data_IF_284998397929
#
_entry.id   IF_284998397929
#
_cell.length_a   1.000
_cell.length_b   1.000
_cell.length_c   1.000
_cell.angle_alpha   90.00
_cell.angle_beta   90.00
_cell.angle_gamma   90.00
#
_symmetry.space_group_name_H-M   'P 1'
#
loop_
_entity.id
_entity.type
_entity.pdbx_description
1 polymer ?
#
# COMPACT_ATOMS: atom_id res chain seq x y z
N UNK A 1 14.94 49.61 -40.75
CA UNK A 1 15.29 48.49 -40.63
C UNK A 1 15.87 48.09 -39.48
N UNK A 2 14.62 46.98 -38.42
CA UNK A 2 15.01 46.88 -37.59
C UNK A 2 15.08 44.97 -37.25
N UNK A 3 16.52 44.97 -36.75
CA UNK A 3 16.94 43.58 -36.43
C UNK A 3 16.27 42.81 -35.83
N UNK A 4 15.61 41.65 -35.67
CA UNK A 4 15.18 40.77 -34.97
C UNK A 4 16.19 39.85 -34.86
N UNK A 5 17.13 40.02 -33.67
CA UNK A 5 17.78 39.22 -32.52
C UNK A 5 17.13 38.08 -32.75
N UNK A 6 17.29 36.75 -33.55
CA UNK A 6 16.69 35.84 -33.22
C UNK A 6 16.97 34.91 -31.66
N UNK A 7 16.14 34.81 -31.25
CA UNK A 7 16.22 34.05 -29.65
C UNK A 7 17.03 32.26 -30.10
N UNK A 8 18.02 31.93 -30.20
CA UNK A 8 18.45 31.20 -30.38
C UNK A 8 17.96 29.72 -28.98
N UNK A 9 16.47 29.38 -29.56
CA UNK A 9 16.32 28.32 -28.71
C UNK A 9 17.08 27.12 -28.00
N UNK A 10 17.38 26.56 -26.99
CA UNK A 10 17.96 25.49 -26.80
C UNK A 10 17.78 24.22 -27.97
N UNK A 11 19.15 23.62 -28.65
CA UNK A 11 19.14 22.25 -29.37
C UNK A 11 18.41 21.26 -28.49
N UNK A 12 17.90 20.25 -29.14
CA UNK A 12 16.99 19.57 -28.92
C UNK A 12 17.77 18.94 -27.70
N UNK A 13 19.17 18.27 -28.49
CA UNK A 13 19.83 17.72 -27.44
C UNK A 13 20.53 18.25 -25.96
N UNK A 14 20.43 19.54 -25.85
CA UNK A 14 20.60 20.60 -24.77
C UNK A 14 19.34 20.88 -23.70
N UNK A 15 17.92 20.71 -24.13
CA UNK A 15 16.78 20.48 -23.52
C UNK A 15 16.88 18.56 -23.02
N UNK A 16 16.96 17.68 -23.74
CA UNK A 16 17.20 16.32 -23.38
C UNK A 16 18.43 16.50 -22.43
N UNK A 17 19.44 16.62 -22.46
CA UNK A 17 20.47 16.51 -21.19
C UNK A 17 20.16 17.22 -19.78
N UNK A 18 19.27 18.67 -20.52
CA UNK A 18 18.72 19.36 -18.86
C UNK A 18 17.61 18.68 -18.54
N UNK A 19 16.65 17.85 -18.97
CA UNK A 19 15.77 17.41 -18.18
C UNK A 19 16.15 16.15 -18.01
N UNK A 20 16.90 15.26 -17.97
CA UNK A 20 17.89 14.40 -17.88
C UNK A 20 18.54 14.53 -16.27
N UNK A 21 19.63 16.13 -16.40
CA UNK A 21 20.23 16.27 -15.33
C UNK A 21 19.06 16.96 -13.99
N UNK A 22 17.71 17.41 -14.36
CA UNK A 22 16.42 17.68 -13.54
C UNK A 22 16.39 16.19 -12.67
N UNK A 23 16.08 15.08 -13.52
CA UNK A 23 15.65 13.73 -13.67
C UNK A 23 16.51 13.28 -12.04
N UNK A 24 17.80 13.34 -12.77
CA UNK A 24 18.79 13.01 -11.89
C UNK A 24 18.71 13.60 -9.99
N UNK A 25 18.77 14.89 -10.44
CA UNK A 25 18.72 15.90 -8.78
C UNK A 25 17.44 15.42 -8.02
N UNK A 26 16.53 15.12 -8.73
CA UNK A 26 15.16 14.84 -8.25
C UNK A 26 15.26 13.69 -7.77
N UNK A 27 16.07 12.69 -8.55
CA UNK A 27 15.87 11.19 -7.91
C UNK A 27 16.96 11.54 -6.27
N UNK A 28 17.65 12.02 -6.39
CA UNK A 28 18.73 12.17 -5.60
C UNK A 28 17.91 13.18 -4.19
N UNK A 29 17.17 13.43 -4.41
CA UNK A 29 16.31 14.49 -3.75
C UNK A 29 15.68 13.36 -2.50
N UNK A 30 14.92 12.67 -3.61
CA UNK A 30 14.06 12.02 -3.24
C UNK A 30 14.42 10.65 -2.84
N UNK A 31 15.88 10.29 -2.36
CA UNK A 31 16.60 9.53 -2.23
C UNK A 31 17.04 9.76 -1.11
N UNK A 32 17.67 11.02 -0.43
CA UNK A 32 18.45 11.25 0.43
C UNK A 32 17.61 11.30 1.96
N UNK A 33 16.57 10.87 1.76
CA UNK A 33 15.85 10.72 3.21
C UNK A 33 16.20 9.07 3.67
N UNK A 34 16.02 8.25 2.77
CA UNK A 34 16.26 6.90 2.44
C UNK A 34 18.02 6.67 2.38
N UNK A 35 18.71 7.43 2.26
CA UNK A 35 20.38 6.65 2.23
C UNK A 35 20.14 7.31 3.87
N UNK A 36 19.59 8.45 4.62
CA UNK A 36 20.23 8.99 5.30
C UNK A 36 19.38 7.92 6.65
N UNK A 37 17.84 7.38 6.22
CA UNK A 37 17.61 6.40 7.43
C UNK A 37 18.61 5.47 7.35
N UNK A 38 19.41 5.16 6.12
CA UNK A 38 20.09 3.80 5.94
C UNK A 38 21.07 3.91 6.36
N UNK A 39 22.30 4.82 6.98
CA UNK A 39 23.35 5.94 7.25
C UNK A 39 22.56 5.55 8.84
N UNK A 40 21.70 5.77 9.42
CA UNK A 40 21.54 5.98 10.81
C UNK A 40 21.27 4.67 11.55
N UNK A 41 20.80 3.08 10.92
CA UNK A 41 20.72 2.16 10.96
C UNK A 41 22.10 1.51 11.84
N UNK A 42 23.62 2.40 11.34
CA UNK A 42 24.81 1.53 11.87
C UNK A 42 25.64 2.90 12.27
N UNK A 43 24.68 3.95 12.69
CA UNK A 43 25.68 5.20 12.86
C UNK A 43 25.43 4.83 14.76
N UNK A 44 26.55 4.88 15.32
CA UNK A 44 26.69 4.85 16.95
C UNK A 44 26.27 5.83 17.55
N UNK A 45 24.86 6.28 18.46
CA UNK A 45 24.40 7.54 19.52
C UNK A 45 25.33 8.27 19.66
N UNK A 46 26.92 8.11 19.91
CA UNK A 46 27.55 9.24 20.84
C UNK A 46 28.05 9.57 19.36
N UNK A 47 27.94 9.52 17.76
CA UNK A 47 28.23 10.50 17.22
C UNK A 47 26.80 10.64 15.81
N UNK A 48 25.68 9.86 16.60
CA UNK A 48 24.46 10.35 15.83
C UNK A 48 24.40 11.55 15.81
N UNK A 49 24.52 12.97 16.49
CA UNK A 49 23.65 14.43 16.86
C UNK A 49 24.69 15.53 16.68
N UNK A 50 26.34 14.70 16.73
CA UNK A 50 27.28 15.94 16.57
C UNK A 50 27.38 16.72 15.53
N UNK A 51 28.07 17.82 16.04
CA UNK A 51 28.09 18.96 15.47
C UNK A 51 29.50 19.60 14.63
N UNK A 52 30.15 19.69 13.95
CA UNK A 52 29.56 19.18 12.44
C UNK A 52 29.00 18.16 12.16
N UNK A 53 28.08 17.59 11.34
CA UNK A 53 27.65 16.14 11.07
C UNK A 53 28.72 15.11 10.45
N UNK A 54 29.33 14.12 11.56
CA UNK A 54 30.02 12.66 11.32
C UNK A 54 29.35 12.21 9.91
N UNK A 55 30.55 12.03 8.59
CA UNK A 55 29.56 11.18 8.03
C UNK A 55 30.60 10.06 7.73
N UNK A 56 31.86 9.90 8.33
CA UNK A 56 32.77 8.85 8.23
C UNK A 56 32.66 8.44 9.76
N UNK A 57 32.31 7.10 10.24
CA UNK A 57 32.12 6.70 11.68
C UNK A 57 32.56 5.10 11.56
N UNK A 58 33.05 4.27 12.76
CA UNK A 58 32.78 2.91 12.84
C UNK A 58 31.44 2.26 12.79
N UNK A 59 30.60 1.41 11.88
CA UNK A 59 29.99 1.25 12.07
C UNK A 59 29.47 0.34 13.21
N UNK A 60 27.99 0.27 13.79
CA UNK A 60 27.46 -0.18 15.19
C UNK A 60 26.42 -1.16 14.75
N UNK A 61 26.24 -2.71 15.45
CA UNK A 61 24.66 -3.27 15.19
C UNK A 61 24.14 -3.18 16.37
N UNK A 62 24.62 -2.74 17.74
CA UNK A 62 23.90 -2.49 18.59
C UNK A 62 22.06 -2.25 18.42
N UNK A 63 22.13 -1.48 17.11
CA UNK A 63 20.11 -1.11 16.92
C UNK A 63 19.83 -2.28 16.77
N UNK A 64 20.34 -3.25 15.85
CA UNK A 64 20.01 -4.23 15.57
C UNK A 64 19.26 -5.35 16.81
N UNK A 65 20.58 -5.27 17.62
CA UNK A 65 20.39 -6.47 18.57
C UNK A 65 19.47 -5.98 19.18
N UNK A 66 18.88 -4.51 19.99
CA UNK A 66 17.58 -3.97 20.54
C UNK A 66 16.72 -4.49 20.62
N UNK A 67 16.15 -4.03 18.39
CA UNK A 67 15.60 -4.22 18.00
C UNK A 67 14.86 -5.68 18.01
N UNK A 68 15.76 -6.61 17.42
CA UNK A 68 15.68 -8.54 17.61
C UNK A 68 14.98 -8.38 18.67
N UNK A 69 15.32 -8.11 19.85
CA UNK A 69 14.84 -8.36 21.79
C UNK A 69 13.59 -7.89 21.73
N UNK A 70 13.21 -6.68 21.07
CA UNK A 70 11.78 -6.28 21.51
C UNK A 70 10.71 -7.18 20.44
N UNK A 71 11.08 -7.86 20.05
CA UNK A 71 10.06 -8.79 18.74
C UNK A 71 10.30 -8.75 17.62
N UNK A 72 10.77 -8.07 17.11
CA UNK A 72 10.94 -7.34 15.52
C UNK A 72 10.91 -8.17 14.24
N UNK A 73 11.42 -9.64 14.30
CA UNK A 73 10.98 -10.41 13.43
C UNK A 73 9.80 -10.88 13.51
N UNK A 74 9.29 -11.62 14.88
CA UNK A 74 7.41 -11.69 15.20
C UNK A 74 6.83 -10.92 14.51
N UNK A 75 7.17 -9.24 14.86
CA UNK A 75 5.92 -8.25 14.47
C UNK A 75 5.87 -7.98 12.74
N UNK A 76 7.92 -8.19 12.23
CA UNK A 76 7.10 -8.62 11.00
C UNK A 76 6.53 -9.58 10.16
N UNK A 77 6.73 -10.49 10.99
CA UNK A 77 6.29 -12.03 10.37
C UNK A 77 4.79 -11.86 10.44
N UNK A 78 4.35 -11.15 11.76
CA UNK A 78 2.48 -10.96 11.57
C UNK A 78 2.47 -9.83 10.92
N UNK A 79 3.05 -8.80 10.54
CA UNK A 79 2.41 -7.67 9.29
C UNK A 79 2.74 -8.55 8.26
N UNK A 80 3.23 -9.17 7.76
CA UNK A 80 2.94 -9.98 6.62
C UNK A 80 2.01 -11.00 6.43
N UNK A 81 1.59 -11.56 7.36
CA UNK A 81 0.82 -12.71 7.25
C UNK A 81 -0.81 -11.81 7.47
N UNK A 82 -0.78 -11.17 8.31
CA UNK A 82 -2.31 -10.13 8.48
C UNK A 82 -2.24 -9.28 7.16
N UNK A 83 -1.29 -8.52 6.83
CA UNK A 83 -1.43 -8.08 5.17
C UNK A 83 -1.68 -8.95 3.78
N UNK A 84 -1.04 -9.94 3.81
CA UNK A 84 -1.41 -11.10 2.58
C UNK A 84 -2.29 -11.84 2.89
N UNK A 85 -3.15 -12.24 3.99
CA UNK A 85 -4.07 -12.73 4.34
C UNK A 85 -5.77 -11.72 3.90
N UNK A 86 -4.97 -10.81 4.69
CA UNK A 86 -6.58 -9.52 4.21
C UNK A 86 -6.57 -9.49 2.96
N UNK A 87 -5.37 -8.91 1.76
CA UNK A 87 -5.69 -8.88 0.64
C UNK A 87 -5.87 -10.49 -0.40
N UNK A 88 -5.75 -11.26 0.39
CA UNK A 88 -6.08 -12.59 -0.58
C UNK A 88 -7.61 -12.71 -0.40
N UNK A 89 -8.15 -12.41 0.85
CA UNK A 89 -9.60 -12.54 1.50
C UNK A 89 -10.20 -11.54 0.38
N UNK A 90 -9.92 -10.15 0.36
CA UNK A 90 -10.47 -8.88 -0.20
C UNK A 90 -10.23 -9.53 -1.82
N UNK A 91 -9.61 -9.64 -2.50
CA UNK A 91 -9.65 -10.21 -4.11
C UNK A 91 -10.51 -11.79 -4.05
N UNK A 92 -10.99 -12.46 -3.39
CA UNK A 92 -11.62 -13.52 -3.28
C UNK A 92 -13.30 -13.05 -3.20
N UNK A 93 -13.32 -12.12 -2.61
CA UNK A 93 -14.38 -11.44 -2.10
C UNK A 93 -14.95 -10.33 -2.71
N UNK A 94 -13.89 -9.70 -3.02
CA UNK A 94 -14.38 -8.02 -3.69
C UNK A 94 -14.18 -8.30 -5.38
N UNK A 95 -13.58 -9.21 -6.23
CA UNK A 95 -14.04 -9.62 -7.43
C UNK A 95 -14.94 -9.78 -7.92
N UNK A 96 -15.35 -10.90 -7.30
CA UNK A 96 -17.19 -11.43 -7.77
C UNK A 96 -18.24 -9.80 -6.73
N UNK A 97 -17.54 -9.04 -6.08
CA UNK A 97 -18.67 -7.88 -5.61
C UNK A 97 -18.89 -6.43 -6.57
N UNK A 98 -17.59 -6.50 -7.08
CA UNK A 98 -17.47 -5.95 -7.96
C UNK A 98 -17.41 -5.85 -9.51
N UNK A 99 -17.64 -7.11 -10.10
CA UNK A 99 -18.59 -7.63 -11.26
C UNK A 99 -20.26 -7.72 -10.93
N UNK A 100 -20.31 -8.19 -9.78
CA UNK A 100 -21.76 -7.86 -9.54
C UNK A 100 -22.64 -6.31 -9.33
N UNK A 101 -21.53 -5.79 -9.16
CA UNK A 101 -21.76 -4.14 -9.08
C UNK A 101 -21.80 -3.90 -10.72
N UNK A 102 -21.08 -4.49 -11.57
CA UNK A 102 -20.68 -3.24 -12.82
C UNK A 102 -21.91 -4.58 -13.42
N UNK A 103 -22.07 -5.48 -13.58
CA UNK A 103 -22.98 -6.37 -14.28
C UNK A 103 -24.64 -6.33 -13.45
N UNK A 104 -24.95 -6.77 -12.58
CA UNK A 104 -26.14 -7.14 -12.80
C UNK A 104 -27.38 -5.90 -12.29
N UNK A 105 -28.48 -5.76 -12.67
CA UNK A 105 -28.99 -5.04 -12.58
C UNK A 105 -29.65 -5.18 -10.96
N UNK A 106 -29.16 -4.12 -9.67
CA UNK A 106 -30.08 -4.24 -8.62
C UNK A 106 -30.66 -3.28 -8.12
N UNK A 107 -32.10 -3.63 -7.27
CA UNK A 107 -32.15 -2.26 -6.70
C UNK A 107 -31.46 -1.46 -6.11
N UNK A 108 -31.64 -0.13 -6.05
CA UNK A 108 -30.62 0.73 -5.77
C UNK A 108 -29.15 0.34 -5.35
N UNK A 109 -29.06 -0.47 -6.95
CA UNK A 109 -26.86 -0.98 -6.79
C UNK A 109 -26.11 0.67 -6.54
N UNK A 110 -26.67 1.94 -7.07
CA UNK A 110 -25.60 2.87 -7.08
C UNK A 110 -25.78 3.14 -5.74
N UNK A 111 -26.95 3.57 -5.20
CA UNK A 111 -26.79 3.56 -3.56
C UNK A 111 -26.41 2.47 -2.79
N UNK A 112 -26.65 1.54 -2.85
CA UNK A 112 -25.49 0.59 -1.92
C UNK A 112 -23.85 0.69 -2.57
N UNK A 113 -23.74 1.08 -3.68
CA UNK A 113 -22.11 1.09 -4.57
C UNK A 113 -21.71 2.65 -3.08
N UNK A 114 -22.76 3.47 -3.14
CA UNK A 114 -22.10 4.51 -2.24
C UNK A 114 -22.20 4.66 -0.83
N UNK A 115 -22.64 3.65 -0.54
CA UNK A 115 -22.80 3.35 1.06
C UNK A 115 -21.61 2.49 1.49
N UNK A 116 -20.71 2.10 0.66
CA UNK A 116 -19.92 0.36 0.32
C UNK A 116 -19.21 1.55 0.40
N UNK A 117 -18.72 3.01 -0.26
CA UNK A 117 -18.06 3.48 -0.02
C UNK A 117 -17.92 4.88 0.87
N UNK A 118 -18.91 5.11 0.98
CA UNK A 118 -19.35 5.61 2.45
C UNK A 118 -18.60 5.39 3.60
N UNK A 119 -18.41 4.20 3.61
CA UNK A 119 -18.15 2.95 4.94
C UNK A 119 -16.11 3.41 4.92
N UNK A 120 -15.81 3.90 3.80
CA UNK A 120 -14.24 4.29 4.19
C UNK A 120 -14.23 5.92 4.69
N UNK A 121 -14.88 6.80 4.36
CA UNK A 121 -15.28 8.32 4.74
C UNK A 121 -15.16 8.21 6.61
N UNK A 122 -15.29 7.06 6.92
CA UNK A 122 -15.61 7.15 8.34
C UNK A 122 -14.23 7.30 8.82
N UNK A 123 -13.91 8.16 10.12
CA UNK A 123 -12.73 8.30 10.53
C UNK A 123 -12.46 7.36 11.13
N UNK A 124 -11.35 6.45 11.03
CA UNK A 124 -10.59 5.54 11.70
C UNK A 124 -10.79 5.14 13.42
N UNK A 125 -10.55 6.36 13.94
CA UNK A 125 -10.24 6.74 15.33
C UNK A 125 -11.75 6.45 15.63
N UNK A 126 -12.84 6.93 15.37
CA UNK A 126 -13.75 6.94 15.72
C UNK A 126 -14.45 5.35 15.55
N UNK A 127 -14.26 4.71 14.53
CA UNK A 127 -14.53 3.43 13.93
C UNK A 127 -13.54 2.10 15.10
N UNK A 128 -12.35 2.46 15.52
CA UNK A 128 -11.79 1.45 16.38
C UNK A 128 -12.24 1.04 17.41
N UNK A 129 -13.30 2.30 18.15
CA UNK A 129 -13.42 1.92 19.05
C UNK A 129 -14.69 0.90 19.72
N UNK A 130 -16.25 1.01 18.63
CA UNK A 130 -16.77 0.48 18.92
C UNK A 130 -16.42 -1.51 18.07
N UNK A 131 -15.28 -1.05 17.45
CA UNK A 131 -14.22 -2.23 17.00
C UNK A 131 -14.03 -3.27 18.04
N UNK A 132 -13.11 -2.50 19.06
CA UNK A 132 -12.53 -2.85 19.99
C UNK A 132 -13.69 -3.71 20.92
N UNK A 133 -15.26 -3.13 21.61
CA UNK A 133 -15.78 -3.45 22.13
C UNK A 133 -16.02 -4.85 21.65
N UNK A 134 -16.64 -4.78 20.79
CA UNK A 134 -17.32 -5.89 19.95
C UNK A 134 -16.37 -7.08 20.39
N UNK A 135 -14.94 -7.03 19.38
CA UNK A 135 -13.66 -7.71 19.93
C UNK A 135 -13.65 -8.82 20.85
N UNK A 136 -13.48 -7.33 21.98
CA UNK A 136 -13.45 -8.28 23.11
C UNK A 136 -14.54 -8.85 23.86
N UNK A 137 -15.85 -8.89 23.38
CA UNK A 137 -17.13 -9.69 23.72
C UNK A 137 -17.00 -11.16 22.81
N UNK A 138 -16.42 -11.07 21.88
CA UNK A 138 -16.80 -12.20 20.54
C UNK A 138 -15.08 -13.12 20.72
N UNK A 139 -14.17 -13.26 21.46
CA UNK A 139 -12.89 -13.38 21.51
C UNK A 139 -12.09 -13.26 20.44
N UNK A 140 -11.73 -12.11 19.65
CA UNK A 140 -11.35 -11.58 18.30
C UNK A 140 -9.88 -11.06 18.57
N UNK A 141 -10.42 -10.13 20.06
CA UNK A 141 -8.89 -9.58 20.58
C UNK A 141 -7.77 -10.38 20.82
N UNK A 142 -6.69 -9.32 20.33
CA UNK A 142 -5.27 -9.91 20.28
C UNK A 142 -5.44 -11.32 19.40
N UNK A 143 -6.09 -11.53 18.24
CA UNK A 143 -6.36 -12.37 17.44
C UNK A 143 -5.86 -11.90 16.00
N UNK A 144 -5.15 -12.72 14.87
CA UNK A 144 -4.94 -12.97 13.54
C UNK A 144 -5.99 -12.88 12.77
N UNK A 145 -7.12 -13.54 12.65
CA UNK A 145 -8.29 -13.23 12.64
C UNK A 145 -9.19 -11.99 12.62
N UNK A 146 -9.28 -11.71 13.70
CA UNK A 146 -9.26 -10.31 13.95
C UNK A 146 -9.11 -9.28 13.43
N UNK A 147 -7.49 -9.43 13.50
CA UNK A 147 -6.69 -8.02 12.48
C UNK A 147 -7.53 -8.41 11.12
N UNK A 148 -7.31 -9.45 10.42
CA UNK A 148 -7.48 -9.68 9.06
C UNK A 148 -9.14 -9.13 8.70
N UNK A 149 -9.84 -8.88 10.27
CA UNK A 149 -11.59 -8.76 9.29
C UNK A 149 -11.42 -7.51 9.33
N UNK A 150 -11.00 -6.34 10.55
CA UNK A 150 -10.55 -5.51 10.69
C UNK A 150 -10.15 -4.48 9.32
N UNK A 151 -9.11 -5.23 8.44
CA UNK A 151 -8.20 -4.68 7.39
C UNK A 151 -8.96 -4.84 6.21
N UNK A 152 -10.40 -5.95 6.22
CA UNK A 152 -11.13 -6.23 5.15
C UNK A 152 -12.11 -4.97 5.12
N UNK A 153 -12.48 -4.26 6.18
CA UNK A 153 -13.42 -3.46 6.68
C UNK A 153 -13.26 -2.01 5.58
N UNK A 154 -11.88 -1.52 5.88
CA UNK A 154 -11.47 -0.02 5.05
C UNK A 154 -10.74 -0.62 3.68
N UNK A 155 -10.40 -1.44 3.38
CA UNK A 155 -9.58 -2.15 1.86
C UNK A 155 -10.65 -2.80 1.11
N UNK A 156 -11.50 -3.69 1.66
CA UNK A 156 -12.82 -3.85 0.43
C UNK A 156 -13.50 -3.15 -0.28
N UNK A 157 -13.73 -1.85 0.60
CA UNK A 157 -14.92 -0.55 -0.36
C UNK A 157 -13.89 -0.16 -1.26
N UNK A 158 -12.05 0.25 -0.69
CA UNK A 158 -11.70 0.65 -1.70
C UNK A 158 -11.27 -0.26 -3.30
N UNK A 159 -10.69 -1.44 -3.08
CA UNK A 159 -10.88 -2.54 -3.82
C UNK A 159 -12.50 -2.77 -4.83
N UNK A 160 -13.42 -2.84 -4.40
CA UNK A 160 -14.80 -2.73 -5.13
C UNK A 160 -14.74 -1.51 -5.69
N UNK A 161 -14.45 -0.61 -5.50
CA UNK A 161 -15.09 0.65 -6.07
C UNK A 161 -13.73 0.77 -7.36
N UNK A 162 -12.25 0.43 -7.14
CA UNK A 162 -11.28 0.83 -8.50
C UNK A 162 -11.64 -0.25 -9.26
N UNK A 163 -12.03 -2.20 -8.96
CA UNK A 163 -12.35 -2.78 -9.69
C UNK A 163 -13.42 -3.07 -10.33
N UNK A 164 -14.70 -2.01 -10.44
CA UNK A 164 -15.90 -2.38 -10.65
C UNK A 164 -15.47 -1.42 -12.21
N UNK A 165 -14.82 -0.40 -11.77
CA UNK A 165 -14.14 0.47 -13.17
C UNK A 165 -13.78 0.28 -14.45
N UNK A 166 -12.43 -1.53 -13.67
CA UNK A 166 -11.82 -1.60 -14.87
C UNK A 166 -13.04 -2.91 -15.33
N UNK A 167 -14.38 -3.44 -14.77
CA UNK A 167 -15.11 -4.32 -15.16
C UNK A 167 -16.32 -3.16 -15.87
N UNK A 168 -16.37 -2.20 -15.83
CA UNK A 168 -17.30 -1.63 -16.76
C UNK A 168 -16.58 -1.13 -18.42
N UNK A 169 -15.48 -1.20 -18.29
CA UNK A 169 -14.25 -0.75 -19.19
C UNK A 169 -13.92 -2.28 -20.43
N UNK A 170 -15.09 -3.54 -19.84
CA UNK A 170 -14.84 -4.19 -20.37
C UNK A 170 -15.99 -4.66 -21.10
N UNK A 171 -15.64 -5.36 -22.12
CA UNK A 171 -17.00 -5.51 -23.64
C UNK A 171 -17.57 -6.39 -23.01
N UNK A 172 -19.10 -6.41 -22.81
CA UNK A 172 -20.38 -6.79 -22.16
C UNK A 172 -20.14 -8.09 -22.96
N UNK A 173 -20.00 -8.09 -24.44
CA UNK A 173 -20.47 -9.17 -25.64
C UNK A 173 -19.29 -10.43 -25.32
N UNK A 174 -18.12 -10.18 -24.99
CA UNK A 174 -16.89 -11.45 -24.57
C UNK A 174 -18.13 -11.83 -23.73
N UNK A 175 -18.93 -11.86 -22.47
CA UNK A 175 -19.32 -12.38 -21.60
C UNK A 175 -20.90 -12.83 -22.27
N UNK A 176 -21.68 -12.66 -23.11
CA UNK A 176 -22.57 -12.50 -23.83
C UNK A 176 -23.00 -13.64 -24.83
N UNK A 177 -21.34 -13.62 -25.37
CA UNK A 177 -21.20 -14.75 -25.92
C UNK A 177 -20.61 -16.24 -25.73
N UNK A 178 -19.95 -15.72 -24.00
CA UNK A 178 -19.37 -16.98 -23.40
C UNK A 178 -20.74 -17.71 -22.84
N UNK A 179 -21.44 -16.84 -22.52
CA UNK A 179 -23.13 -17.26 -21.87
C UNK A 179 -23.92 -17.96 -22.82
N UNK A 180 -23.83 -17.85 -24.38
CA UNK A 180 -24.36 -18.01 -25.73
C UNK A 180 -23.60 -19.91 -25.93
N UNK A 181 -22.30 -20.14 -25.70
CA UNK A 181 -21.55 -21.04 -25.34
C UNK A 181 -22.02 -21.92 -23.99
N UNK A 182 -23.06 -21.71 -23.30
CA UNK A 182 -23.26 -22.35 -22.30
C UNK A 182 -22.59 -22.00 -20.91
N UNK A 183 -21.73 -21.41 -20.86
CA UNK A 183 -21.20 -20.58 -19.80
C UNK A 183 -22.37 -20.18 -18.81
N UNK A 184 -21.82 -20.84 -17.57
CA UNK A 184 -22.71 -20.00 -16.35
C UNK A 184 -22.08 -18.68 -16.24
N UNK A 185 -22.84 -17.85 -15.43
CA UNK A 185 -22.33 -16.53 -15.10
C UNK A 185 -20.85 -16.64 -14.05
N UNK A 186 -21.00 -17.41 -12.79
CA UNK A 186 -19.52 -17.92 -12.54
C UNK A 186 -18.81 -18.36 -13.16
N UNK A 187 -18.54 -19.18 -14.25
CA UNK A 187 -17.54 -19.84 -15.02
C UNK A 187 -17.33 -18.30 -16.09
N UNK A 188 -18.10 -17.46 -16.79
CA UNK A 188 -17.88 -16.50 -17.11
C UNK A 188 -16.53 -15.70 -16.21
N UNK A 189 -17.45 -15.42 -15.21
CA UNK A 189 -16.45 -14.71 -14.50
C UNK A 189 -14.98 -14.85 -13.99
N UNK A 190 -15.15 -16.26 -13.73
CA UNK A 190 -13.47 -17.15 -13.74
C UNK A 190 -12.49 -17.49 -14.89
N UNK A 191 -13.18 -17.69 -15.99
CA UNK A 191 -12.66 -18.07 -17.05
C UNK A 191 -12.60 -16.75 -17.87
N UNK A 192 -13.42 -15.72 -17.68
CA UNK A 192 -13.23 -14.65 -19.49
C UNK A 192 -12.75 -13.36 -18.32
N UNK A 193 -13.79 -12.94 -17.64
CA UNK A 193 -13.27 -12.04 -17.29
C UNK A 193 -12.38 -11.65 -15.76
N UNK A 194 -12.03 -12.64 -15.00
CA UNK A 194 -11.29 -11.99 -14.40
C UNK A 194 -9.47 -12.37 -14.97
N UNK A 195 -9.29 -13.21 -15.77
CA UNK A 195 -8.01 -12.92 -16.50
C UNK A 195 -8.07 -11.62 -17.28
N UNK A 196 -9.06 -11.19 -18.29
CA UNK A 196 -9.35 -9.97 -19.00
C UNK A 196 -8.85 -8.56 -17.81
N UNK A 197 -9.20 -8.89 -16.51
CA UNK A 197 -9.28 -7.75 -15.20
C UNK A 197 -7.33 -8.05 -14.68
N UNK A 198 -7.22 -8.96 -14.56
CA UNK A 198 -5.89 -9.64 -14.09
C UNK A 198 -4.80 -7.90 -13.83
N UNK A 199 -4.66 -7.36 -14.66
CA UNK A 199 -3.96 -6.30 -14.61
C UNK A 199 -4.53 -5.08 -13.41
N UNK A 200 -5.86 -4.64 -13.51
CA UNK A 200 -6.61 -4.21 -12.86
C UNK A 200 -6.87 -4.69 -11.48
N UNK A 201 -7.15 -6.24 -11.70
CA UNK A 201 -6.91 -6.98 -10.10
C UNK A 201 -5.28 -6.74 -9.46
N UNK A 202 -4.40 -7.24 -9.77
CA UNK A 202 -2.85 -7.34 -9.60
C UNK A 202 -2.59 -5.42 -9.10
N UNK A 203 -2.97 -4.42 -9.53
CA UNK A 203 -2.72 -3.00 -9.06
C UNK A 203 -3.45 -2.86 -7.99
N UNK A 204 -4.58 -3.23 -8.07
CA UNK A 204 -5.74 -2.59 -7.00
C UNK A 204 -5.12 -3.71 -5.46
N UNK A 205 -4.86 -4.86 -5.68
CA UNK A 205 -4.43 -5.64 -4.57
C UNK A 205 -3.17 -5.22 -4.15
N UNK A 206 -1.77 -4.70 -5.00
CA UNK A 206 -0.77 -4.25 -4.35
C UNK A 206 -1.09 -2.91 -3.70
N UNK A 207 -2.04 -2.28 -4.20
CA UNK A 207 -2.32 -0.89 -3.14
C UNK A 207 -2.93 -1.08 -1.64
N UNK A 208 -3.93 -2.13 -1.86
CA UNK A 208 -4.80 -3.08 -0.96
C UNK A 208 -3.74 -3.28 0.33
N UNK A 209 -2.52 -4.31 -0.42
CA UNK A 209 -1.56 -4.55 0.36
C UNK A 209 -0.43 -3.54 1.27
N UNK A 210 -0.32 -2.38 0.31
CA UNK A 210 0.64 -1.77 0.69
C UNK A 210 -0.30 -0.68 2.00
N UNK A 211 -1.77 -0.52 1.83
CA UNK A 211 -2.67 0.37 3.01
C UNK A 211 -2.48 -1.16 4.23
N UNK A 212 -2.71 -2.43 3.86
CA UNK A 212 -2.50 -3.48 5.38
C UNK A 212 -1.20 -3.04 5.46
N UNK A 213 -0.23 -3.20 5.08
CA UNK A 213 1.08 -3.32 5.77
C UNK A 213 1.60 -2.08 6.34
N UNK A 214 1.01 -0.88 6.25
CA UNK A 214 1.19 0.42 6.77
C UNK A 214 0.07 0.33 7.62
N UNK A 215 -0.84 0.09 7.90
CA UNK A 215 -1.72 0.31 8.79
C UNK A 215 -1.53 -0.24 10.35
N UNK A 216 -1.81 1.31 11.09
CA UNK A 216 -1.31 1.08 12.53
C UNK A 216 -2.11 1.53 13.16
N UNK A 217 -3.34 2.19 13.33
CA UNK A 217 -4.27 2.25 14.33
C UNK A 217 -5.07 1.00 14.31
N UNK A 218 -5.63 0.11 14.12
CA UNK A 218 -6.08 -0.89 13.96
C UNK A 218 -5.67 -1.87 14.43
N UNK A 219 -4.12 -1.81 14.18
CA UNK A 219 -3.40 -3.06 14.99
C UNK A 219 -2.98 -2.77 16.33
N UNK A 220 -2.83 -0.95 16.72
CA UNK A 220 -2.24 -0.51 17.91
C UNK A 220 -3.30 -0.81 18.99
N UNK A 221 -4.63 -0.78 18.55
CA UNK A 221 -5.82 -1.20 19.43
C UNK A 221 -6.54 -2.30 19.29
N UNK A 222 -6.29 -2.80 18.53
CA UNK A 222 -6.93 -4.43 18.32
C UNK A 222 -6.13 -5.33 18.68
N UNK A 223 -4.59 -5.13 18.13
CA UNK A 223 -3.81 -6.21 18.99
C UNK A 223 -3.34 -5.70 20.17
N UNK A 224 -2.46 -7.05 20.52
CA UNK A 224 -1.93 -6.88 22.13
C UNK A 224 -0.36 -7.54 22.15
N UNK A 225 -0.38 -9.08 22.95
CA UNK A 225 0.42 -9.55 23.02
C UNK A 225 1.06 -10.58 21.90
N UNK A 226 0.34 -11.06 21.54
CA UNK A 226 -0.02 -12.27 20.39
C UNK A 226 0.38 -11.65 18.85
N UNK A 227 -0.68 -10.33 18.95
CA UNK A 227 -0.69 -10.31 17.66
C UNK A 227 -0.04 -8.63 17.26
N UNK A 228 0.73 -8.43 17.43
CA UNK A 228 1.48 -7.10 16.77
C UNK A 228 2.25 -6.98 15.30
N UNK A 229 1.86 -5.45 15.01
CA UNK A 229 2.18 -5.37 13.37
C UNK A 229 3.97 -4.71 13.97
N UNK A 230 4.31 -4.43 12.71
CA UNK A 230 5.63 -4.22 12.55
C UNK A 230 5.33 -2.19 12.57
N UNK A 231 3.95 -1.75 12.44
CA UNK A 231 4.10 -0.07 12.74
C UNK A 231 3.97 -0.02 13.98
N UNK A 232 3.34 -0.79 14.90
CA UNK A 232 3.15 -0.67 16.24
C UNK A 232 3.89 -0.62 17.38
N UNK A 233 5.46 -0.84 16.47
CA UNK A 233 6.52 -0.80 17.21
C UNK A 233 6.80 0.39 17.50
N UNK A 234 6.54 1.61 16.40
CA UNK A 234 7.24 3.03 16.39
C UNK A 234 6.85 3.50 18.13
N UNK A 235 5.68 3.69 18.21
CA UNK A 235 5.55 4.28 19.70
C UNK A 235 6.57 3.80 20.93
N UNK A 236 7.29 2.13 20.81
CA UNK A 236 7.90 1.76 22.26
C UNK A 236 9.72 2.50 21.63
N UNK A 237 10.19 3.08 20.72
CA UNK A 237 10.88 3.67 20.39
C UNK A 237 10.95 5.08 21.05
N UNK A 238 10.06 5.40 21.24
CA UNK A 238 9.61 6.85 21.89
C UNK A 238 10.08 6.79 23.33
N UNK A 239 11.21 6.96 24.14
CA UNK A 239 11.37 6.58 25.99
C UNK A 239 11.69 8.18 26.26
N UNK A 240 11.75 7.67 27.97
CA UNK A 240 12.08 9.08 28.39
C UNK A 240 12.82 10.04 28.49
N UNK A 241 14.29 9.03 27.77
CA UNK A 241 15.35 9.12 27.51
C UNK A 241 15.77 10.10 26.23
N UNK A 242 14.86 10.02 25.15
CA UNK A 242 14.56 10.69 24.31
C UNK A 242 14.07 9.22 22.57
N UNK A 243 14.33 9.64 21.76
CA UNK A 243 14.19 8.64 20.33
C UNK A 243 15.31 7.65 20.40
N UNK A 244 15.10 6.70 20.05
CA UNK A 244 16.01 5.84 19.59
C UNK A 244 15.95 5.80 18.12
N UNK A 245 17.14 6.60 17.42
CA UNK A 245 16.57 6.89 15.90
C UNK A 245 17.70 5.66 15.36
N UNK A 246 18.33 4.72 15.49
CA UNK A 246 19.15 4.08 14.81
C UNK A 246 17.89 3.11 14.62
N UNK A 247 17.34 2.61 15.90
CA UNK A 247 16.32 1.56 15.79
C UNK A 247 14.83 1.75 14.88
N UNK A 248 14.91 3.17 14.80
CA UNK A 248 13.52 3.76 14.25
C UNK A 248 13.79 3.87 12.94
N UNK A 249 15.15 4.08 12.43
CA UNK A 249 15.43 3.71 11.31
C UNK A 249 15.54 2.12 10.81
N UNK A 250 16.16 1.63 11.31
CA UNK A 250 15.66 -0.38 11.15
C UNK A 250 14.06 -0.15 10.92
N UNK A 251 13.07 -0.52 11.80
CA UNK A 251 12.24 -0.10 11.32
C UNK A 251 11.52 -0.09 10.38
N UNK A 252 12.01 1.27 10.21
CA UNK A 252 11.57 2.36 8.94
C UNK A 252 12.06 1.52 7.33
N UNK A 253 12.96 1.19 7.69
CA UNK A 253 13.87 1.04 6.53
C UNK A 253 13.15 -0.73 6.02
N UNK A 254 12.94 -1.44 6.92
CA UNK A 254 12.24 -2.72 6.33
C UNK A 254 10.74 -2.61 6.45
N UNK A 255 9.89 -1.60 7.08
CA UNK A 255 8.35 -1.30 6.40
C UNK A 255 8.51 -0.46 5.13
N UNK A 256 9.81 0.00 4.40
CA UNK A 256 10.04 0.61 3.00
C UNK A 256 10.29 -0.53 2.09
N UNK A 257 10.49 -1.51 2.39
CA UNK A 257 11.28 -2.90 1.76
C UNK A 257 10.49 -3.43 1.19
N UNK A 258 9.29 -4.01 1.92
CA UNK A 258 8.16 -5.03 0.66
C UNK A 258 7.40 -4.20 0.12
N UNK A 259 7.24 -2.62 0.58
CA UNK A 259 6.42 -2.05 -0.75
C UNK A 259 7.06 -1.41 -1.83
N UNK A 260 8.34 -1.20 -1.41
CA UNK A 260 9.71 -1.51 -2.69
C UNK A 260 9.55 -2.21 -3.64
N UNK A 261 9.49 -3.52 -2.91
CA UNK A 261 10.29 -4.96 -3.89
C UNK A 261 8.69 -5.13 -4.46
N UNK A 262 7.18 -4.83 -4.30
CA UNK A 262 6.06 -4.98 -5.02
C UNK A 262 6.09 -3.95 -6.00
N UNK A 263 6.19 -2.86 -5.81
CA UNK A 263 5.91 -1.80 -6.90
C UNK A 263 7.12 -2.11 -7.67
N UNK A 264 8.27 -2.37 -7.43
CA UNK A 264 9.51 -2.90 -8.94
C UNK A 264 9.13 -4.26 -9.41
N UNK A 265 8.55 -5.08 -9.01
CA UNK A 265 7.75 -6.01 -9.41
C UNK A 265 6.77 -6.00 -10.71
N UNK A 266 5.83 -5.46 -9.59
CA UNK A 266 4.59 -5.12 -10.29
C UNK A 266 4.31 -3.99 -11.02
N UNK A 267 5.52 -2.89 -11.19
CA UNK A 267 5.63 -1.61 -11.65
C UNK A 267 5.03 -1.44 -13.21
N UNK A 268 5.26 -2.55 -14.25
CA UNK A 268 4.88 -2.70 -15.18
C UNK A 268 2.63 -2.78 -15.24
N UNK A 269 2.28 -3.47 -14.60
CA UNK A 269 0.75 -3.87 -14.15
C UNK A 269 0.45 -2.97 -13.28
N UNK A 270 1.26 -1.95 -12.36
CA UNK A 270 0.61 -0.56 -12.35
C UNK A 270 0.49 0.20 -13.09
N UNK A 271 1.79 0.41 -13.54
CA UNK A 271 1.73 1.89 -15.10
C UNK A 271 0.28 1.25 -16.14
N UNK A 272 0.21 0.40 -16.26
CA UNK A 272 -0.94 -0.06 -17.44
C UNK A 272 -2.03 0.04 -16.72
N UNK A 273 -2.67 -0.21 -15.69
CA UNK A 273 -3.55 -0.10 -14.94
C UNK A 273 -4.16 1.55 -14.69
N UNK A 274 -3.05 1.97 -13.82
CA UNK A 274 -3.33 3.28 -14.32
C UNK A 274 -3.45 4.47 -15.50
N UNK A 275 -3.09 3.96 -16.22
CA UNK A 275 -3.02 4.44 -17.69
C UNK A 275 -4.22 4.03 -18.49
N UNK A 276 -4.64 3.37 -18.30
CA UNK A 276 -6.01 3.05 -19.03
C UNK A 276 -6.92 3.42 -18.63
N UNK A 277 -7.42 4.01 -17.49
CA UNK A 277 -8.11 4.82 -17.05
C UNK A 277 -7.82 6.60 -17.53
N UNK A 278 -6.82 7.23 -18.01
CA UNK A 278 -6.01 8.03 -18.39
C UNK A 278 -6.32 8.53 -19.50
N UNK A 279 -6.09 7.86 -20.83
CA UNK A 279 -6.12 7.63 -22.07
C UNK A 279 -7.69 7.95 -22.53
N UNK A 280 -8.61 8.86 -22.41
CA UNK A 280 -9.48 9.00 -23.40
C UNK A 280 -9.21 10.02 -24.05
N UNK A 281 -8.22 10.28 -25.00
CA UNK A 281 -8.26 10.93 -26.27
C UNK A 281 -8.08 10.51 -27.57
#
# INVERSE_FOLDING_TARGET
MVSTAGRQGLSQKQKDWFYTLLAWIYVLVVLFPVIWMALMMFKPESVMFQRPTVWFFEPTLDHFDYVIEQGFIKNVGTSLIVSIASTLLIVIIGTPAAYAFARFPMWRRDDFFLFILATRMAPPVAMVIPFYLIYAKVGLFDSYPGLILAYLTFNLSFYVWVLRSFCRETPVELEEAAMADGYSRWQVLVKIVAPLLRPGIIATSVLCFIFAWNEFLYAFMLGGKNVRTLPTMIPILFTSQGVKWGELSIVGMVALAPVLIVVFLLQRHIVRGLTMGAVKG
#
